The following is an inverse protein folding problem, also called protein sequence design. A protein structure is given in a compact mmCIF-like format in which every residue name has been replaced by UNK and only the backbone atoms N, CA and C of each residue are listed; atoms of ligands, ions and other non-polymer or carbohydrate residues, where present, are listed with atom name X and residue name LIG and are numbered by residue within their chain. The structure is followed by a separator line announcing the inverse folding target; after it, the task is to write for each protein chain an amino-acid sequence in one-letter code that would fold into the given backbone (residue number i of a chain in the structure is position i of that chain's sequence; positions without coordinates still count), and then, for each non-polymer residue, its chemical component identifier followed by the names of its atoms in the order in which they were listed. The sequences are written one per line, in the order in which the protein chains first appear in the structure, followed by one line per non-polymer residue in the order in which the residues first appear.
data_IF_470889976059
#
_entry.id   IF_470889976059
#
_cell.length_a   1.000
_cell.length_b   1.000
_cell.length_c   1.000
_cell.angle_alpha   90.00
_cell.angle_beta   90.00
_cell.angle_gamma   90.00
#
_symmetry.space_group_name_H-M   'P 1'
#
loop_
_entity.id
_entity.type
_entity.pdbx_description
1 polymer ?
#
# COMPACT_ATOMS: atom_id res chain seq x y z
N UNK A 1 -38.46 -23.30 12.52
CA UNK A 1 -37.87 -22.14 12.45
C UNK A 1 -36.22 -21.98 12.52
N UNK A 2 -36.12 -21.62 13.52
CA UNK A 2 -34.78 -21.13 14.63
C UNK A 2 -33.80 -21.83 14.34
N UNK A 3 -33.59 -23.19 13.98
CA UNK A 3 -32.53 -24.12 13.86
C UNK A 3 -32.15 -24.27 12.61
N UNK A 4 -33.24 -24.29 11.33
CA UNK A 4 -32.27 -24.03 9.86
C UNK A 4 -31.77 -22.87 9.85
N UNK A 5 -31.92 -21.38 10.44
CA UNK A 5 -31.07 -20.42 10.03
C UNK A 5 -29.61 -20.79 11.07
N UNK A 6 -29.64 -21.75 11.84
CA UNK A 6 -28.31 -21.69 12.85
C UNK A 6 -27.23 -22.87 11.96
N UNK A 7 -28.22 -23.73 11.14
CA UNK A 7 -27.04 -24.79 10.78
C UNK A 7 -27.27 -23.82 9.10
N UNK A 8 -27.30 -22.86 8.37
CA UNK A 8 -27.07 -22.60 7.57
C UNK A 8 -25.64 -21.40 8.18
N UNK A 9 -25.92 -21.25 9.12
CA UNK A 9 -24.99 -19.65 9.21
C UNK A 9 -23.45 -20.42 10.44
N UNK A 10 -23.34 -21.84 10.73
CA UNK A 10 -22.64 -22.63 10.74
C UNK A 10 -21.94 -23.01 9.61
N UNK A 11 -22.64 -23.16 8.17
CA UNK A 11 -22.29 -23.88 7.03
C UNK A 11 -21.42 -22.70 6.58
N UNK A 12 -21.65 -21.17 6.28
CA UNK A 12 -21.01 -20.15 6.07
C UNK A 12 -19.99 -19.25 6.68
N UNK A 13 -19.81 -20.03 8.70
CA UNK A 13 -18.86 -19.62 9.34
C UNK A 13 -17.80 -20.90 9.00
N UNK A 14 -17.91 -21.76 8.92
CA UNK A 14 -16.99 -23.24 8.26
C UNK A 14 -16.31 -22.66 7.10
N UNK A 15 -17.50 -22.53 5.73
CA UNK A 15 -16.47 -21.89 4.54
C UNK A 15 -15.58 -20.97 4.60
N UNK A 16 -16.25 -19.97 5.44
CA UNK A 16 -14.79 -18.39 5.22
C UNK A 16 -13.76 -18.84 6.20
N UNK A 17 -14.15 -19.68 7.21
CA UNK A 17 -12.73 -20.14 7.99
C UNK A 17 -11.85 -20.95 7.33
N UNK A 18 -12.26 -21.83 6.22
CA UNK A 18 -11.55 -22.72 5.02
C UNK A 18 -10.79 -21.77 4.51
N UNK A 19 -11.67 -20.87 4.09
CA UNK A 19 -11.20 -20.07 3.13
C UNK A 19 -10.18 -18.83 3.45
N UNK A 20 -10.24 -18.62 4.57
CA UNK A 20 -9.07 -17.64 5.12
C UNK A 20 -8.14 -18.47 5.76
N UNK A 21 -8.33 -19.81 5.95
CA UNK A 21 -6.88 -20.45 6.82
C UNK A 21 -6.05 -20.76 4.71
N UNK A 22 -6.79 -21.59 4.02
CA UNK A 22 -6.02 -21.48 2.75
C UNK A 22 -5.47 -20.32 1.79
N UNK A 23 -6.01 -19.05 2.14
CA UNK A 23 -5.10 -18.03 2.37
C UNK A 23 -4.23 -17.68 2.46
N UNK A 24 -3.74 -17.86 4.23
CA UNK A 24 -2.86 -18.05 4.80
C UNK A 24 -1.54 -18.63 4.40
N UNK A 25 -2.32 -19.70 4.19
CA UNK A 25 -0.86 -21.50 4.13
C UNK A 25 -0.07 -20.86 2.12
N UNK A 26 -1.57 -20.55 1.08
CA UNK A 26 -1.17 -19.88 -0.18
C UNK A 26 -0.01 -18.80 0.50
N UNK A 27 -0.26 -17.98 0.91
CA UNK A 27 0.65 -16.42 1.12
C UNK A 27 2.07 -16.98 1.79
N UNK A 28 1.89 -17.86 2.97
CA UNK A 28 3.04 -18.24 3.70
C UNK A 28 4.09 -19.46 2.69
N UNK A 29 3.29 -20.05 1.58
CA UNK A 29 4.21 -21.30 1.01
C UNK A 29 5.04 -19.84 -0.22
N UNK A 30 4.42 -18.84 -1.02
CA UNK A 30 4.82 -18.04 -1.24
C UNK A 30 6.09 -17.53 -0.65
N UNK A 31 5.90 -17.11 0.60
CA UNK A 31 7.03 -16.33 1.26
C UNK A 31 8.26 -17.38 1.30
N UNK A 32 8.54 -19.04 2.10
CA UNK A 32 9.11 -19.42 1.34
C UNK A 32 10.11 -19.17 0.47
N UNK A 33 9.66 -19.19 -0.19
CA UNK A 33 10.99 -19.14 -1.69
C UNK A 33 11.73 -17.85 -2.15
N UNK A 34 11.66 -16.81 -0.86
CA UNK A 34 12.01 -15.45 -1.08
C UNK A 34 13.26 -15.51 0.04
N UNK A 35 14.00 -14.56 -0.81
CA UNK A 35 15.27 -14.70 0.32
C UNK A 35 14.97 -13.37 1.37
N UNK A 36 15.70 -14.30 2.39
CA UNK A 36 15.56 -13.08 3.77
C UNK A 36 15.54 -11.79 3.57
N UNK A 37 16.00 -11.11 2.87
CA UNK A 37 16.34 -9.35 2.47
C UNK A 37 15.02 -8.78 2.09
N UNK A 38 14.59 -9.38 1.16
CA UNK A 38 13.22 -9.09 0.45
C UNK A 38 12.06 -9.21 1.28
N UNK A 39 11.84 -9.87 2.22
CA UNK A 39 11.02 -10.06 3.33
C UNK A 39 10.79 -9.15 3.91
N UNK A 40 12.08 -8.78 4.60
CA UNK A 40 12.16 -7.53 5.53
C UNK A 40 11.73 -6.58 4.39
N UNK A 41 12.16 -5.85 3.64
CA UNK A 41 11.31 -5.01 2.98
C UNK A 41 9.63 -4.62 3.05
N UNK A 42 9.79 -6.04 2.58
CA UNK A 42 7.85 -5.89 2.37
C UNK A 42 7.42 -5.98 3.46
N UNK A 43 7.89 -6.25 4.66
CA UNK A 43 7.58 -6.20 6.33
C UNK A 43 7.58 -4.51 6.58
N UNK A 44 8.90 -4.05 6.14
CA UNK A 44 8.97 -2.98 6.58
C UNK A 44 7.99 -1.43 5.41
N UNK A 45 7.35 -1.98 4.42
CA UNK A 45 6.58 -1.09 3.96
C UNK A 45 5.11 -1.51 4.45
N UNK A 46 5.01 -2.65 4.71
CA UNK A 46 3.41 -3.13 4.99
C UNK A 46 3.49 -1.99 6.28
N UNK A 47 4.55 -2.17 7.51
CA UNK A 47 4.28 -0.91 8.52
C UNK A 47 4.26 0.36 8.43
N UNK A 48 4.93 0.62 7.39
CA UNK A 48 4.74 2.41 6.82
C UNK A 48 3.64 2.20 6.38
N UNK A 49 2.89 1.62 5.23
CA UNK A 49 1.82 1.55 4.93
C UNK A 49 0.54 1.84 6.11
N UNK A 50 0.41 0.99 7.18
CA UNK A 50 -0.21 0.63 8.11
C UNK A 50 -0.09 2.23 8.81
N UNK A 51 0.69 2.66 9.36
CA UNK A 51 1.57 4.04 9.74
C UNK A 51 0.73 5.02 8.98
N UNK A 52 0.68 4.86 7.18
CA UNK A 52 0.29 6.00 6.71
C UNK A 52 -1.28 6.32 6.78
N UNK A 53 -2.15 5.11 6.89
CA UNK A 53 -3.49 5.01 7.05
C UNK A 53 -4.03 5.12 8.33
N UNK A 54 -3.14 5.04 9.43
CA UNK A 54 -3.27 6.07 10.80
C UNK A 54 -3.41 6.91 10.88
N UNK A 55 -2.04 7.82 10.40
CA UNK A 55 -0.99 8.71 10.75
C UNK A 55 -0.26 9.05 9.55
N UNK A 56 -0.99 9.97 8.12
CA UNK A 56 -0.26 10.52 7.43
C UNK A 56 0.77 11.36 7.18
N UNK A 57 1.15 12.36 8.23
CA UNK A 57 1.99 12.89 8.82
C UNK A 57 3.05 12.39 9.34
N UNK A 58 3.17 11.18 9.88
CA UNK A 58 4.21 11.02 10.49
C UNK A 58 4.54 9.48 9.07
N UNK A 59 3.92 9.17 8.24
CA UNK A 59 4.37 8.15 7.22
C UNK A 59 5.04 9.36 6.31
N UNK A 60 4.64 10.54 6.07
CA UNK A 60 4.88 11.68 5.23
C UNK A 60 6.73 11.89 6.02
N UNK A 61 6.51 12.05 7.43
CA UNK A 61 7.96 12.71 7.91
C UNK A 61 9.15 11.48 7.61
N UNK A 62 8.56 10.03 7.92
CA UNK A 62 9.21 8.64 7.11
C UNK A 62 9.53 8.72 5.93
N UNK A 63 9.06 9.05 5.47
CA UNK A 63 9.23 9.00 3.94
C UNK A 63 10.39 10.19 3.58
N UNK A 64 10.33 11.48 3.85
CA UNK A 64 10.90 12.77 4.06
C UNK A 64 12.68 11.71 4.66
N UNK A 65 12.44 11.12 5.48
CA UNK A 65 13.34 10.91 6.08
C UNK A 65 14.41 9.94 5.77
N UNK A 66 14.08 8.92 4.92
CA UNK A 66 14.12 7.77 3.74
C UNK A 66 14.75 8.87 2.40
N UNK A 67 14.12 9.76 2.14
CA UNK A 67 14.93 10.45 1.56
C UNK A 67 15.82 11.59 1.08
N UNK A 68 16.09 11.71 2.72
CA UNK A 68 17.59 12.10 3.26
C UNK A 68 18.67 11.10 3.32
N UNK A 69 18.31 9.78 3.39
CA UNK A 69 19.08 8.82 3.67
C UNK A 69 19.67 7.85 2.39
N UNK A 70 19.04 8.01 1.21
CA UNK A 70 18.59 7.58 -0.24
C UNK A 70 19.13 6.34 -0.06
N UNK A 71 18.08 5.56 0.86
CA UNK A 71 19.29 4.01 0.91
C UNK A 71 18.41 3.33 -0.72
N UNK A 72 19.72 2.29 -1.27
CA UNK A 72 20.24 1.87 -2.65
C UNK A 72 20.12 0.60 -2.44
N UNK A 73 19.16 -0.06 -3.08
CA UNK A 73 18.80 -1.46 -3.33
C UNK A 73 19.53 -2.02 -4.48
N UNK A 74 20.39 -2.94 -4.41
CA UNK A 74 21.85 -3.94 -5.86
C UNK A 74 20.51 -4.66 -5.90
N UNK A 75 19.85 -5.02 -6.37
CA UNK A 75 19.10 -6.29 -7.00
C UNK A 75 19.60 -6.93 -8.02
N UNK A 76 20.51 -6.37 -9.10
CA UNK A 76 20.97 -7.02 -10.38
C UNK A 76 22.05 -6.45 -10.59
N UNK A 77 23.38 -7.68 -10.81
CA UNK A 77 24.78 -6.53 -11.69
C UNK A 77 24.69 -7.22 -13.42
N UNK A 78 23.44 -6.47 -13.84
CA UNK A 78 24.17 -6.89 -15.26
C UNK A 78 24.91 -6.56 -16.17
N UNK A 79 25.24 -7.62 -16.50
CA UNK A 79 27.07 -6.96 -17.33
C UNK A 79 27.31 -5.55 -18.16
N UNK A 80 27.60 -4.68 -17.77
CA UNK A 80 27.53 -3.12 -18.51
C UNK A 80 27.14 -2.50 -17.59
N UNK A 81 25.64 -2.46 -16.32
CA UNK A 81 24.67 -1.60 -15.89
C UNK A 81 24.57 -1.90 -14.42
N UNK A 82 24.75 -1.25 -13.65
CA UNK A 82 24.30 -1.46 -12.01
C UNK A 82 22.65 -0.89 -12.29
N UNK A 83 21.70 -1.86 -11.70
CA UNK A 83 20.18 -1.80 -11.66
C UNK A 83 19.80 -1.37 -10.44
N UNK A 84 20.09 0.16 -10.19
CA UNK A 84 19.68 0.07 -8.12
C UNK A 84 18.40 0.35 -8.76
N UNK A 85 17.53 0.02 -7.43
CA UNK A 85 16.26 0.54 -7.11
C UNK A 85 16.47 1.52 -5.77
N UNK A 86 15.57 2.27 -5.74
CA UNK A 86 15.69 3.49 -4.91
C UNK A 86 14.30 2.88 -4.13
N UNK A 87 14.63 2.95 -2.70
CA UNK A 87 13.64 2.24 -1.38
C UNK A 87 12.79 3.98 -1.53
N UNK A 88 13.00 5.47 -1.63
CA UNK A 88 11.95 5.87 -1.66
C UNK A 88 11.20 6.25 -2.36
N UNK A 89 11.29 5.81 -3.84
CA UNK A 89 10.54 5.22 -4.85
C UNK A 89 9.17 4.19 -4.48
N UNK A 90 9.87 3.60 -3.82
CA UNK A 90 9.03 2.44 -3.44
C UNK A 90 8.05 3.06 -1.90
N UNK A 91 8.45 3.78 -1.01
CA UNK A 91 7.83 4.04 -0.13
C UNK A 91 7.03 5.29 -0.45
N UNK A 92 7.94 6.12 -1.21
CA UNK A 92 6.47 7.28 -1.96
C UNK A 92 4.62 6.47 -2.62
N UNK A 93 5.35 5.25 -3.55
CA UNK A 93 3.97 4.19 -3.81
C UNK A 93 3.13 4.13 -2.55
N UNK A 94 3.59 3.01 -1.40
CA UNK A 94 3.37 2.83 -0.38
C UNK A 94 2.46 3.62 0.52
N UNK A 95 3.20 4.66 0.48
CA UNK A 95 2.32 5.88 1.73
C UNK A 95 1.19 6.92 0.81
N UNK A 96 1.17 6.68 -0.59
CA UNK A 96 0.18 7.61 -1.74
C UNK A 96 -0.87 5.83 -1.85
N UNK A 97 -0.52 4.60 -1.63
CA UNK A 97 -2.01 3.92 -1.69
C UNK A 97 -2.31 4.03 -0.33
N UNK A 98 -1.23 3.68 0.75
CA UNK A 98 -1.80 3.99 2.11
C UNK A 98 -2.63 5.18 2.90
N UNK A 99 -2.49 6.29 1.99
CA UNK A 99 -3.47 7.62 2.30
C UNK A 99 -4.72 7.41 1.21
N UNK A 100 -4.47 7.19 0.35
CA UNK A 100 -5.46 6.73 -0.76
C UNK A 100 -6.67 5.49 0.15
N UNK A 101 -6.23 4.67 0.68
CA UNK A 101 -7.13 3.42 1.36
C UNK A 101 -7.55 4.17 2.95
N UNK A 102 -6.89 5.46 3.46
CA UNK A 102 -7.23 5.62 4.65
C UNK A 102 -8.51 6.98 3.79
N UNK A 103 -8.47 7.44 2.61
CA UNK A 103 -9.23 8.53 1.71
C UNK A 103 -10.72 7.53 2.04
N UNK A 104 -10.53 6.00 1.53
CA UNK A 104 -11.37 5.64 0.79
C UNK A 104 -12.52 5.19 2.13
N UNK A 105 -11.94 4.84 3.28
CA UNK A 105 -12.32 4.30 4.23
C UNK A 105 -13.42 5.54 5.20
N UNK A 106 -12.63 7.03 5.31
CA UNK A 106 -13.03 8.09 5.77
C UNK A 106 -14.57 8.35 4.56
N UNK A 107 -14.15 8.06 3.24
CA UNK A 107 -14.90 8.46 2.26
C UNK A 107 -14.83 9.84 1.86
N UNK A 108 -13.69 10.63 2.28
CA UNK A 108 -13.39 11.66 1.75
C UNK A 108 -12.41 11.27 0.56
N UNK A 109 -13.32 12.08 -0.81
CA UNK A 109 -12.83 11.61 -1.83
C UNK A 109 -12.12 13.40 -2.43
N UNK A 110 -11.04 13.91 -1.05
CA UNK A 110 -10.55 15.26 -1.29
C UNK A 110 -9.62 15.99 -2.24
N UNK A 111 -9.65 14.63 -3.59
CA UNK A 111 -9.30 15.07 -4.66
C UNK A 111 -10.54 15.53 -5.50
N UNK A 112 -11.32 15.54 -5.38
CA UNK A 112 -12.34 16.30 -6.04
C UNK A 112 -12.91 17.48 -5.06
N UNK A 113 -12.81 17.51 -3.78
CA UNK A 113 -13.22 18.79 -3.36
C UNK A 113 -12.91 19.89 -3.90
N UNK A 114 -13.86 20.62 -4.47
CA UNK A 114 -13.74 22.19 -5.19
C UNK A 114 -13.32 23.10 -3.89
N UNK A 115 -12.07 23.22 -4.19
CA UNK A 115 -10.94 23.83 -3.35
C UNK A 115 -10.84 25.43 -4.04
N UNK A 116 -10.95 26.42 -3.85
CA UNK A 116 -10.43 27.69 -4.78
C UNK A 116 -9.08 27.73 -5.34
N UNK A 117 -8.25 26.98 -4.98
CA UNK A 117 -7.13 26.77 -5.40
C UNK A 117 -7.47 25.83 -6.64
N UNK A 118 -8.28 24.67 -7.00
CA UNK A 118 -8.93 23.71 -7.49
C UNK A 118 -8.98 24.55 -9.17
N UNK A 119 -9.47 25.65 -8.93
CA UNK A 119 -9.62 26.46 -10.11
C UNK A 119 -8.63 26.91 -10.90
N UNK A 120 -7.57 27.40 -10.13
CA UNK A 120 -6.31 27.93 -10.87
C UNK A 120 -5.55 26.40 -11.30
N UNK A 121 -5.35 25.79 -10.83
CA UNK A 121 -4.73 24.41 -11.42
C UNK A 121 -5.23 23.96 -12.83
N UNK A 122 -7.11 23.94 -12.84
CA UNK A 122 -7.00 23.71 -14.10
C UNK A 122 -7.12 24.78 -15.13
N UNK A 123 -7.07 26.40 -14.78
CA UNK A 123 -6.88 27.18 -15.27
C UNK A 123 -5.47 27.05 -16.28
N UNK A 124 -4.73 26.62 -15.78
CA UNK A 124 -3.01 26.64 -15.80
C UNK A 124 -3.04 25.42 -17.07
N UNK A 125 -3.73 24.01 -15.97
CA UNK A 125 -4.16 23.11 -17.41
C UNK A 125 -4.64 23.30 -18.76
N UNK A 126 -5.55 24.37 -18.89
CA UNK A 126 -6.31 24.68 -20.00
C UNK A 126 -5.12 25.69 -20.57
N UNK A 127 -4.81 26.25 -20.32
CA UNK A 127 -3.64 27.29 -20.73
C UNK A 127 -2.28 26.69 -21.85
N UNK A 128 -1.80 25.56 -21.06
CA UNK A 128 -0.95 24.49 -21.55
C UNK A 128 -0.82 23.95 -22.46
N UNK A 129 -2.71 23.63 -22.72
CA UNK A 129 -3.58 22.60 -23.52
C UNK A 129 -3.62 23.44 -24.90
N UNK A 130 -3.69 24.47 -25.20
CA UNK A 130 -4.55 25.78 -26.36
C UNK A 130 -2.84 26.07 -26.73
#
# INVERSE_FOLDING_TARGET
MKDKERFANRGISAITLIFLSALVIITGLAFSKIEPYYMLAVLFSAAVFLIAVLKTDVALVILIFSMLLSPELRLAEIPGREVVLRLDDLLLFVVFFGWLAKMAINKELGLLRHTPLNRFIISYIVVCII
#
